data_IF_526975292838
#
_entry.id   IF_526975292838
#
_cell.length_a   1.000
_cell.length_b   1.000
_cell.length_c   1.000
_cell.angle_alpha   90.00
_cell.angle_beta   90.00
_cell.angle_gamma   90.00
#
_symmetry.space_group_name_H-M   'P 1'
#
loop_
_entity.id
_entity.type
_entity.pdbx_description
1 polymer ?
#
# COMPACT_ATOMS: atom_id res chain seq x y z
N UNK A 1 6.55 -22.29 -11.34
CA UNK A 1 6.60 -21.03 -12.19
C UNK A 1 5.50 -21.60 -13.56
N UNK A 2 4.19 -20.85 -13.47
CA UNK A 2 3.49 -20.72 -15.05
C UNK A 2 4.44 -20.25 -15.76
N UNK A 3 4.57 -21.26 -17.23
CA UNK A 3 5.23 -20.80 -18.16
C UNK A 3 4.59 -18.94 -18.51
N UNK A 4 5.36 -17.98 -19.55
CA UNK A 4 4.68 -16.79 -19.90
C UNK A 4 4.22 -16.62 -20.83
N UNK A 5 3.01 -17.99 -21.15
CA UNK A 5 2.29 -18.19 -21.41
C UNK A 5 1.48 -17.01 -21.27
N UNK A 6 0.75 -16.03 -21.80
CA UNK A 6 -1.06 -15.08 -21.60
C UNK A 6 -1.47 -15.02 -20.68
N UNK A 7 -1.56 -14.41 -19.11
CA UNK A 7 -1.97 -14.69 -17.99
C UNK A 7 -3.48 -14.80 -18.45
N UNK A 8 -5.01 -15.64 -17.78
CA UNK A 8 -6.11 -15.76 -18.20
C UNK A 8 -6.53 -14.81 -17.53
N UNK A 9 -6.67 -13.32 -18.45
CA UNK A 9 -7.09 -11.71 -17.55
C UNK A 9 -8.29 -11.85 -18.63
N UNK A 10 -9.53 -12.20 -18.46
CA UNK A 10 -10.37 -12.60 -18.97
C UNK A 10 -11.39 -11.27 -18.26
N UNK A 11 -11.24 -9.88 -18.08
CA UNK A 11 -12.20 -8.81 -17.53
C UNK A 11 -12.45 -8.13 -18.74
N UNK A 12 -14.03 -8.08 -18.77
CA UNK A 12 -14.82 -7.32 -19.59
C UNK A 12 -14.55 -5.88 -19.24
N UNK A 13 -14.22 -5.33 -20.48
CA UNK A 13 -14.32 -3.66 -20.45
C UNK A 13 -12.92 -3.24 -20.46
N UNK A 14 -11.99 -4.08 -20.61
CA UNK A 14 -10.76 -3.55 -20.36
C UNK A 14 -10.23 -3.75 -21.80
N UNK A 15 -9.16 -2.63 -22.19
CA UNK A 15 -8.62 -2.02 -23.77
C UNK A 15 -7.98 -3.15 -23.93
N UNK A 16 -7.71 -3.71 -25.03
CA UNK A 16 -5.92 -4.35 -24.80
C UNK A 16 -4.65 -4.15 -24.81
N UNK A 17 -4.49 -2.69 -24.91
CA UNK A 17 -3.39 -2.03 -24.03
C UNK A 17 -3.34 -2.09 -22.56
N UNK A 18 -4.54 -2.12 -21.48
CA UNK A 18 -4.83 -2.17 -20.74
C UNK A 18 -4.46 -3.54 -20.07
N UNK A 19 -5.12 -4.50 -20.71
CA UNK A 19 -4.97 -6.29 -20.59
C UNK A 19 -3.02 -6.25 -20.28
N UNK A 20 -2.20 -5.60 -21.67
CA UNK A 20 -1.24 -5.85 -21.61
C UNK A 20 -0.16 -5.41 -20.30
N UNK A 21 -0.42 -4.02 -20.28
CA UNK A 21 0.41 -3.29 -19.11
C UNK A 21 -0.31 -4.25 -17.77
N UNK A 22 -1.71 -5.23 -17.47
CA UNK A 22 -1.89 -5.43 -16.18
C UNK A 22 -0.73 -6.61 -15.92
N UNK A 23 -0.67 -7.23 -17.63
CA UNK A 23 -0.09 -8.45 -17.47
C UNK A 23 1.54 -8.29 -16.97
N UNK A 24 1.90 -7.03 -17.23
CA UNK A 24 3.24 -6.34 -17.05
C UNK A 24 3.02 -6.47 -15.90
N UNK A 25 2.48 -6.17 -15.18
CA UNK A 25 2.36 -5.27 -13.83
C UNK A 25 2.38 -6.41 -12.71
N UNK A 26 1.40 -7.66 -13.30
CA UNK A 26 1.56 -8.99 -12.07
C UNK A 26 2.50 -9.57 -12.61
N UNK A 27 3.54 -9.72 -13.91
CA UNK A 27 4.91 -10.83 -13.87
C UNK A 27 5.38 -9.94 -13.07
N UNK A 28 5.76 -8.56 -13.19
CA UNK A 28 6.84 -7.52 -12.37
C UNK A 28 6.47 -8.52 -10.87
N UNK A 29 5.20 -8.05 -10.54
CA UNK A 29 4.81 -8.49 -8.57
C UNK A 29 5.81 -9.91 -8.46
N UNK A 30 5.04 -10.60 -9.45
CA UNK A 30 5.44 -12.20 -9.07
C UNK A 30 6.89 -12.39 -9.08
N UNK A 31 7.44 -12.21 -10.02
CA UNK A 31 8.93 -11.99 -10.43
C UNK A 31 10.09 -11.23 -8.98
N UNK A 32 9.62 -9.71 -8.59
CA UNK A 32 10.63 -8.70 -8.03
C UNK A 32 9.90 -8.74 -6.80
N UNK A 33 8.54 -8.80 -6.44
CA UNK A 33 8.38 -8.14 -5.37
C UNK A 33 7.27 -9.69 -4.55
N UNK A 34 6.74 -10.47 -4.95
CA UNK A 34 6.28 -11.71 -3.92
C UNK A 34 7.59 -12.41 -2.89
N UNK A 35 8.27 -12.87 -3.49
CA UNK A 35 9.12 -13.04 -2.77
C UNK A 35 9.54 -11.89 -1.28
N UNK A 36 9.74 -10.67 -1.35
CA UNK A 36 9.78 -9.66 -0.46
C UNK A 36 8.36 -9.84 0.41
N UNK A 37 7.61 -10.10 -0.24
CA UNK A 37 6.11 -9.85 0.70
C UNK A 37 5.95 -11.04 1.57
N UNK A 38 6.13 -12.40 0.90
CA UNK A 38 5.80 -13.82 1.43
C UNK A 38 6.77 -14.12 2.58
N UNK A 39 7.97 -13.15 2.21
CA UNK A 39 9.31 -13.68 3.53
C UNK A 39 9.18 -12.35 4.67
N UNK A 40 8.14 -11.72 4.76
CA UNK A 40 7.75 -10.65 5.95
C UNK A 40 8.92 -9.07 5.24
N UNK A 41 9.15 -8.85 4.24
CA UNK A 41 10.07 -7.79 4.17
C UNK A 41 9.05 -6.58 3.99
N UNK A 42 9.61 -5.04 3.58
CA UNK A 42 9.09 -4.00 3.00
C UNK A 42 7.45 -4.40 2.63
N UNK A 43 7.69 -5.31 1.27
CA UNK A 43 6.04 -5.78 0.64
C UNK A 43 5.99 -4.76 -0.63
N UNK A 44 5.11 -4.76 -1.18
CA UNK A 44 5.07 -3.79 -2.19
C UNK A 44 4.12 -2.59 -1.71
N UNK A 45 3.48 -2.69 -0.66
CA UNK A 45 2.91 -1.52 -0.12
C UNK A 45 3.57 -0.87 0.85
N UNK A 46 4.30 0.10 1.16
CA UNK A 46 5.37 0.43 2.93
C UNK A 46 4.08 0.28 3.76
N UNK A 47 4.55 -0.95 4.74
CA UNK A 47 3.93 -0.84 6.16
C UNK A 47 4.13 0.45 7.27
N UNK A 48 3.32 0.57 7.83
CA UNK A 48 3.16 1.29 8.15
C UNK A 48 4.06 1.29 9.65
N UNK A 49 5.15 2.42 10.10
CA UNK A 49 6.46 2.19 10.66
C UNK A 49 5.79 2.26 12.04
N UNK A 50 6.77 1.87 13.19
CA UNK A 50 7.08 2.74 14.30
C UNK A 50 7.10 4.18 14.80
N UNK A 51 7.60 4.93 13.70
CA UNK A 51 7.55 6.15 13.57
C UNK A 51 6.26 7.19 13.43
N UNK A 52 5.29 6.29 12.57
CA UNK A 52 4.20 6.79 12.20
C UNK A 52 3.17 6.72 13.28
N UNK A 53 2.96 6.13 14.00
CA UNK A 53 2.41 5.88 15.61
C UNK A 53 2.71 7.01 16.58
N UNK A 54 4.32 7.15 16.72
CA UNK A 54 4.51 8.44 17.63
C UNK A 54 4.18 9.50 16.71
N UNK A 55 4.43 9.94 15.50
CA UNK A 55 3.73 10.99 15.23
C UNK A 55 2.53 11.18 15.34
N UNK A 56 1.73 9.93 14.71
CA UNK A 56 0.21 10.37 14.88
C UNK A 56 0.07 10.92 16.04
N UNK A 57 0.66 9.95 17.35
CA UNK A 57 0.42 10.43 18.63
C UNK A 57 0.58 11.87 18.75
N UNK A 58 1.56 12.44 18.73
CA UNK A 58 1.94 13.85 19.28
C UNK A 58 1.15 14.73 18.32
N UNK A 59 0.39 14.79 17.31
CA UNK A 59 -0.08 15.24 16.73
C UNK A 59 -1.61 15.46 17.42
N UNK A 60 -2.44 14.14 17.30
CA UNK A 60 -3.27 14.26 18.28
C UNK A 60 -3.63 14.43 19.61
N UNK A 61 -2.23 14.31 20.56
CA UNK A 61 -1.89 15.20 21.44
C UNK A 61 -2.00 16.01 21.53
N UNK A 62 -1.36 17.08 20.81
CA UNK A 62 -1.17 18.30 20.31
C UNK A 62 -2.79 18.68 20.46
N UNK A 63 -3.67 18.21 19.52
CA UNK A 63 -4.83 19.15 18.86
C UNK A 63 -5.67 18.32 20.59
N UNK A 64 -5.47 17.55 21.54
CA UNK A 64 -5.97 17.56 22.59
C UNK A 64 -5.98 18.28 23.39
N UNK A 65 -4.99 18.77 23.65
CA UNK A 65 -4.00 19.54 24.57
C UNK A 65 -4.87 21.03 24.17
N UNK A 66 -4.76 21.64 22.82
CA UNK A 66 -5.18 22.77 22.52
C UNK A 66 -7.12 22.54 22.95
N UNK A 67 -7.61 21.79 22.45
CA UNK A 67 -8.85 21.40 22.96
C UNK A 67 -9.39 21.93 24.46
N UNK A 68 -8.59 21.07 24.99
CA UNK A 68 -9.06 21.69 26.59
C UNK A 68 -8.38 22.85 27.13
N UNK A 69 -7.00 23.47 26.36
CA UNK A 69 -7.28 24.80 27.16
C UNK A 69 -7.75 25.32 26.25
N UNK A 70 -8.38 25.53 25.01
CA UNK A 70 -9.71 26.25 24.68
C UNK A 70 -10.92 26.12 24.94
N UNK A 71 -11.39 25.26 25.81
CA UNK A 71 -12.24 24.96 26.43
C UNK A 71 -12.43 25.04 28.24
N UNK A 72 -11.38 25.50 28.53
CA UNK A 72 -11.20 26.13 30.17
C UNK A 72 -10.87 27.66 29.89
N UNK A 73 -10.57 27.80 28.90
CA UNK A 73 -10.62 29.50 28.66
C UNK A 73 -11.64 30.33 27.89
N UNK A 74 -12.66 29.40 27.54
CA UNK A 74 -13.85 29.77 26.89
C UNK A 74 -14.93 29.71 28.24
#
# INVERSE_FOLDING_TARGET
MLPVEQLPIDIKGIDPEMRKALEERIVDFEKNHEPQTSKGGAGYVPKIRKGDYIFAGVINGAILLYYIIAVLMA
#
